data_IF_454139793648
#
_entry.id   IF_454139793648
#
_cell.length_a   1.000
_cell.length_b   1.000
_cell.length_c   1.000
_cell.angle_alpha   90.00
_cell.angle_beta   90.00
_cell.angle_gamma   90.00
#
_symmetry.space_group_name_H-M   'P 1'
#
loop_
_entity.id
_entity.type
_entity.pdbx_description
1 polymer ?
#
# COMPACT_ATOMS: atom_id res chain seq x y z
N UNK A 1 2.57 31.03 -20.31
CA UNK A 1 3.66 30.44 -19.93
C UNK A 1 3.24 29.70 -18.81
N UNK A 2 3.22 28.82 -18.79
CA UNK A 2 2.84 28.10 -17.18
C UNK A 2 4.17 27.98 -16.67
N UNK A 3 4.29 28.98 -15.37
CA UNK A 3 5.45 28.67 -14.57
C UNK A 3 5.08 27.46 -14.01
N UNK A 4 6.68 26.32 -14.06
CA UNK A 4 6.78 24.73 -13.82
C UNK A 4 7.37 25.55 -12.08
N UNK A 5 6.39 24.42 -11.28
CA UNK A 5 6.45 24.60 -9.68
C UNK A 5 7.95 24.64 -9.67
N UNK A 6 8.62 25.70 -9.30
CA UNK A 6 10.02 26.08 -8.62
C UNK A 6 9.75 25.14 -7.70
N UNK A 7 10.90 23.95 -7.32
CA UNK A 7 11.24 23.50 -6.13
C UNK A 7 12.12 24.41 -5.58
N UNK A 8 12.57 24.12 -4.21
CA UNK A 8 13.25 25.32 -3.42
C UNK A 8 14.18 25.76 -4.68
N UNK A 9 14.45 26.86 -4.22
CA UNK A 9 15.48 27.82 -4.92
C UNK A 9 16.95 27.34 -5.44
N UNK A 10 17.63 27.43 -6.39
CA UNK A 10 18.76 27.38 -6.34
C UNK A 10 20.25 27.71 -5.71
N UNK A 11 19.60 28.78 -5.13
CA UNK A 11 20.47 29.68 -4.45
C UNK A 11 20.68 28.44 -2.55
N UNK A 12 19.19 28.60 -2.37
CA UNK A 12 19.33 27.52 -0.95
C UNK A 12 19.38 26.02 -1.05
N UNK A 13 19.15 25.77 -2.47
CA UNK A 13 19.57 24.54 -2.95
C UNK A 13 21.36 24.00 -2.55
N UNK A 14 21.97 25.08 -3.17
CA UNK A 14 23.62 24.99 -3.52
C UNK A 14 24.41 25.73 -1.94
N UNK A 15 23.29 26.42 -1.36
CA UNK A 15 24.32 26.92 0.01
C UNK A 15 24.43 26.10 0.80
N UNK A 16 25.73 25.72 0.95
CA UNK A 16 26.84 24.80 1.93
C UNK A 16 26.69 25.36 2.87
N UNK A 17 26.93 26.51 3.74
CA UNK A 17 27.03 26.87 4.78
C UNK A 17 25.82 26.91 5.52
N UNK A 18 24.55 27.19 4.79
CA UNK A 18 23.05 26.85 5.49
C UNK A 18 23.01 25.53 5.78
N UNK A 19 23.37 24.79 4.80
CA UNK A 19 23.73 23.51 5.22
C UNK A 19 23.87 22.66 6.05
N UNK A 20 25.14 23.28 7.26
CA UNK A 20 25.69 22.90 7.75
C UNK A 20 24.57 22.98 9.73
N UNK A 21 24.11 23.71 9.61
CA UNK A 21 22.85 24.22 10.48
C UNK A 21 21.76 23.08 10.21
N UNK A 22 21.13 23.10 9.16
CA UNK A 22 20.00 22.86 8.71
C UNK A 22 19.67 21.55 9.14
N UNK A 23 20.84 20.70 8.68
CA UNK A 23 20.90 19.23 8.58
C UNK A 23 21.10 18.73 10.17
N UNK A 24 21.29 19.58 10.89
CA UNK A 24 22.01 19.26 12.17
C UNK A 24 20.38 19.55 12.70
N UNK A 25 19.88 20.59 12.91
CA UNK A 25 18.65 20.67 13.39
C UNK A 25 17.33 19.87 12.51
N UNK A 26 17.16 19.66 11.32
CA UNK A 26 16.68 18.40 10.69
C UNK A 26 16.75 17.22 11.18
N UNK A 27 17.65 16.40 11.70
CA UNK A 27 17.64 15.68 12.32
C UNK A 27 17.20 15.17 13.95
N UNK A 28 17.67 16.57 14.52
CA UNK A 28 16.82 16.82 16.23
C UNK A 28 15.88 16.97 15.96
N UNK A 29 14.67 17.47 15.03
CA UNK A 29 13.40 17.67 15.00
C UNK A 29 13.11 16.16 14.36
N UNK A 30 13.59 15.52 13.66
CA UNK A 30 13.40 13.62 13.23
C UNK A 30 12.72 13.25 14.16
N UNK A 31 14.00 13.72 15.20
CA UNK A 31 13.89 12.40 16.86
C UNK A 31 13.19 13.01 17.34
N UNK A 32 12.74 14.46 17.70
CA UNK A 32 11.77 15.02 18.37
C UNK A 32 10.15 14.53 18.13
N UNK A 33 10.49 14.25 17.19
CA UNK A 33 8.68 14.34 16.52
C UNK A 33 8.89 12.48 15.86
N UNK A 34 9.21 11.74 16.48
CA UNK A 34 8.96 10.31 16.28
C UNK A 34 9.59 9.71 14.98
N UNK A 35 10.19 10.61 14.29
CA UNK A 35 10.69 10.01 12.57
C UNK A 35 11.47 9.20 13.37
N UNK A 36 11.54 8.00 13.31
CA UNK A 36 12.51 7.20 14.21
C UNK A 36 12.94 5.80 13.19
N UNK A 37 13.66 5.35 13.30
CA UNK A 37 14.31 3.99 12.55
C UNK A 37 15.16 3.16 13.59
N UNK A 38 14.88 2.17 14.08
CA UNK A 38 16.07 1.14 14.92
C UNK A 38 17.66 1.10 13.74
N UNK A 39 18.64 0.67 14.65
CA UNK A 39 19.76 0.83 13.35
C UNK A 39 19.95 -0.32 13.50
N UNK A 40 20.70 -0.97 12.34
CA UNK A 40 20.91 -2.38 11.48
C UNK A 40 21.46 -3.41 12.40
N UNK A 41 22.18 -2.28 13.57
CA UNK A 41 23.10 -3.18 14.36
C UNK A 41 21.90 -3.59 15.98
N UNK A 42 20.85 -3.16 15.68
CA UNK A 42 19.91 -3.88 17.08
C UNK A 42 19.00 -3.61 16.73
N UNK A 43 17.91 -4.53 15.24
CA UNK A 43 17.23 -3.89 14.49
C UNK A 43 15.56 -4.52 15.23
N UNK A 44 15.65 -5.41 16.29
CA UNK A 44 14.65 -6.11 17.01
C UNK A 44 14.63 -6.22 18.47
N UNK A 45 15.94 -5.12 18.97
CA UNK A 45 15.81 -4.85 20.56
C UNK A 45 15.22 -3.36 20.87
N UNK A 46 15.16 -3.18 22.27
CA UNK A 46 14.97 -1.93 22.28
C UNK A 46 16.30 -1.31 23.39
N UNK A 47 16.97 -2.32 23.84
CA UNK A 47 18.65 -2.10 24.06
C UNK A 47 19.71 -2.00 23.60
N UNK A 48 20.73 -1.74 24.17
CA UNK A 48 21.86 -1.73 23.43
C UNK A 48 22.45 -0.14 23.47
N UNK A 49 23.78 -0.05 22.63
CA UNK A 49 24.33 1.30 22.51
C UNK A 49 24.24 2.03 21.72
N UNK A 50 23.27 1.42 20.31
CA UNK A 50 22.82 2.57 19.38
C UNK A 50 21.29 2.22 19.14
N UNK A 51 20.04 2.10 19.62
CA UNK A 51 19.26 1.32 19.57
C UNK A 51 18.18 1.44 18.32
N UNK A 52 17.90 3.24 18.31
CA UNK A 52 17.45 4.04 17.64
C UNK A 52 18.42 5.76 16.63
N UNK A 53 17.69 5.44 15.56
CA UNK A 53 18.50 6.96 14.95
C UNK A 53 16.96 7.04 13.98
N UNK A 54 17.27 8.83 13.57
CA UNK A 54 16.37 9.06 12.52
C UNK A 54 15.82 8.43 11.04
N UNK A 55 14.62 8.09 10.48
CA UNK A 55 14.58 7.41 9.40
C UNK A 55 15.17 8.12 8.78
N UNK A 56 15.74 7.90 7.28
CA UNK A 56 16.27 8.15 6.14
C UNK A 56 15.24 9.34 5.51
N UNK A 57 15.51 10.55 5.18
CA UNK A 57 14.53 11.40 4.63
C UNK A 57 15.29 12.57 3.63
N UNK A 58 14.74 13.13 2.90
CA UNK A 58 15.60 14.23 2.14
C UNK A 58 15.41 15.59 2.98
N UNK A 59 16.44 16.81 2.76
CA UNK A 59 16.48 17.77 3.10
C UNK A 59 15.57 18.83 2.73
N UNK A 60 15.00 18.85 1.05
CA UNK A 60 14.23 19.89 0.71
C UNK A 60 12.84 19.00 -0.02
N UNK A 61 11.59 18.99 -0.32
CA UNK A 61 10.67 18.78 -0.76
C UNK A 61 10.92 18.35 -2.05
N UNK A 62 10.43 17.36 -3.39
CA UNK A 62 10.22 17.23 -4.37
C UNK A 62 9.63 17.93 -4.99
N UNK A 63 9.72 18.55 -5.93
CA UNK A 63 8.28 19.45 -7.02
C UNK A 63 7.60 18.62 -7.62
N UNK A 64 6.38 18.58 -7.39
CA UNK A 64 5.29 18.06 -8.11
C UNK A 64 4.29 18.32 -8.78
N UNK A 65 4.08 19.05 -10.04
CA UNK A 65 3.14 19.75 -10.52
C UNK A 65 1.47 19.24 -10.15
N UNK A 66 0.82 20.67 -9.49
CA UNK A 66 -0.76 20.69 -8.85
C UNK A 66 -1.30 19.63 -9.77
N UNK A 67 -1.14 19.85 -11.06
CA UNK A 67 -2.53 19.76 -12.01
C UNK A 67 -2.05 17.89 -12.34
N UNK A 68 -0.84 17.62 -12.18
CA UNK A 68 -0.54 16.25 -12.04
C UNK A 68 -1.22 15.46 -10.79
N UNK A 69 -0.49 15.98 -9.55
CA UNK A 69 -0.87 15.52 -8.05
C UNK A 69 -2.50 15.05 -8.32
N UNK A 70 -3.69 15.83 -8.81
CA UNK A 70 -5.14 15.28 -8.91
C UNK A 70 -5.55 14.17 -9.43
N UNK A 71 -4.37 13.85 -10.63
CA UNK A 71 -4.54 12.93 -11.41
C UNK A 71 -4.86 11.47 -10.83
N UNK A 72 -3.89 10.95 -9.63
CA UNK A 72 -3.71 9.65 -9.07
C UNK A 72 -4.48 9.88 -8.27
N UNK A 73 -5.51 11.17 -7.71
CA UNK A 73 -6.41 10.43 -6.73
C UNK A 73 -7.44 10.56 -6.84
N UNK A 74 -7.80 10.65 -8.40
CA UNK A 74 -9.10 9.90 -9.16
C UNK A 74 -8.95 8.86 -9.66
N UNK A 75 -8.37 8.47 -10.02
CA UNK A 75 -7.61 6.90 -10.70
C UNK A 75 -7.44 6.21 -9.16
N UNK A 76 -7.38 6.39 -8.07
CA UNK A 76 -6.96 5.60 -7.42
C UNK A 76 -8.48 4.60 -6.59
N UNK A 77 -9.80 5.50 -7.01
CA UNK A 77 -10.84 4.70 -6.61
C UNK A 77 -11.10 3.58 -7.54
N UNK A 78 -10.71 3.63 -9.09
CA UNK A 78 -10.69 2.77 -10.72
C UNK A 78 -9.61 2.15 -9.81
N UNK A 79 -8.58 1.75 -9.38
CA UNK A 79 -7.57 1.03 -8.85
C UNK A 79 -8.04 0.21 -7.56
N UNK A 80 -9.03 0.89 -6.92
CA UNK A 80 -9.76 -0.07 -6.13
C UNK A 80 -10.86 -1.36 -6.12
N UNK A 81 -11.66 -0.49 -7.14
CA UNK A 81 -12.48 -1.71 -7.73
C UNK A 81 -11.97 -2.49 -8.62
N UNK A 82 -11.03 -2.35 -9.68
CA UNK A 82 -9.97 -3.52 -10.14
C UNK A 82 -9.65 -4.25 -9.28
N UNK A 83 -8.87 -3.66 -8.32
CA UNK A 83 -8.31 -4.95 -7.31
C UNK A 83 -9.22 -5.70 -7.05
N UNK A 84 -10.27 -5.60 -5.97
CA UNK A 84 -11.49 -5.95 -6.13
C UNK A 84 -12.07 -7.04 -7.10
N UNK A 85 -11.82 -6.47 -8.58
CA UNK A 85 -12.71 -7.38 -9.58
C UNK A 85 -11.86 -8.36 -10.15
N UNK A 86 -10.66 -8.46 -9.73
CA UNK A 86 -9.58 -9.18 -9.96
C UNK A 86 -9.38 -10.23 -9.13
N UNK A 87 -9.73 -9.91 -7.59
CA UNK A 87 -9.76 -10.61 -6.37
C UNK A 87 -10.96 -11.72 -7.02
N UNK A 88 -11.72 -11.54 -7.24
CA UNK A 88 -12.54 -12.42 -7.25
C UNK A 88 -12.75 -13.81 -8.02
N UNK A 89 -12.92 -14.80 -7.45
CA UNK A 89 -12.29 -16.44 -7.87
C UNK A 89 -12.41 -17.22 -9.22
N UNK A 90 -13.44 -16.14 -10.05
CA UNK A 90 -13.14 -16.64 -11.21
C UNK A 90 -12.05 -16.35 -12.06
N UNK A 91 -11.00 -15.64 -11.35
CA UNK A 91 -9.64 -15.13 -12.48
C UNK A 91 -8.39 -15.85 -12.20
N UNK A 92 -8.83 -16.45 -11.14
CA UNK A 92 -7.37 -17.30 -10.61
C UNK A 92 -7.12 -18.50 -11.51
N UNK A 93 -7.93 -19.14 -11.87
CA UNK A 93 -8.21 -20.38 -12.61
C UNK A 93 -6.90 -20.68 -13.43
N UNK A 94 -6.30 -20.16 -13.97
CA UNK A 94 -5.34 -20.61 -15.44
C UNK A 94 -4.32 -19.55 -15.45
N UNK A 95 -3.17 -19.98 -15.59
CA UNK A 95 -2.01 -19.43 -16.01
C UNK A 95 -0.33 -19.10 -15.50
N UNK A 96 -0.51 -19.77 -13.76
CA UNK A 96 0.87 -18.91 -13.42
C UNK A 96 1.54 -19.82 -12.88
N UNK A 97 2.65 -20.71 -13.82
CA UNK A 97 3.82 -21.69 -12.59
C UNK A 97 3.83 -20.69 -11.82
N UNK A 98 3.64 -21.31 -10.72
CA UNK A 98 4.08 -19.93 -9.32
C UNK A 98 5.29 -20.71 -8.66
N UNK A 99 5.88 -19.89 -7.92
CA UNK A 99 6.95 -20.05 -6.85
C UNK A 99 5.80 -20.96 -5.50
N UNK A 100 6.87 -21.45 -4.59
CA UNK A 100 6.44 -22.09 -3.62
C UNK A 100 5.18 -21.30 -2.22
N UNK A 101 5.69 -20.20 -1.88
CA UNK A 101 5.49 -19.21 -1.49
C UNK A 101 3.90 -18.80 -2.15
N UNK A 102 3.61 -18.38 -3.31
CA UNK A 102 2.61 -18.16 -4.11
C UNK A 102 1.37 -19.33 -3.72
N UNK A 103 2.12 -20.62 -4.55
CA UNK A 103 1.24 -21.91 -4.44
C UNK A 103 0.67 -22.13 -3.37
N UNK A 104 1.43 -21.72 -1.90
CA UNK A 104 0.96 -21.93 -0.28
C UNK A 104 -0.16 -21.05 -0.57
N UNK A 105 -0.07 -19.41 -0.98
CA UNK A 105 -1.16 -18.69 -0.91
C UNK A 105 -2.29 -19.24 -1.38
N UNK A 106 -2.10 -19.71 -2.81
CA UNK A 106 -2.99 -20.49 -3.78
C UNK A 106 -3.81 -21.48 -2.83
N UNK A 107 -3.31 -22.53 -2.62
CA UNK A 107 -3.74 -23.88 -1.68
C UNK A 107 -4.76 -22.77 -0.63
N UNK A 108 -4.34 -21.97 -0.14
CA UNK A 108 -5.28 -21.00 1.43
C UNK A 108 -6.69 -20.88 0.13
N UNK A 109 -6.07 -19.86 -0.71
CA UNK A 109 -7.60 -19.46 -1.41
C UNK A 109 -8.71 -20.44 -2.45
N UNK A 110 -8.11 -21.74 -2.69
CA UNK A 110 -8.73 -23.04 -2.99
C UNK A 110 -9.66 -23.54 -1.96
N UNK A 111 -8.93 -23.66 -0.66
CA UNK A 111 -9.81 -24.05 0.44
C UNK A 111 -11.28 -22.96 0.41
N UNK A 112 -10.51 -21.85 0.77
CA UNK A 112 -11.81 -20.99 0.72
C UNK A 112 -12.59 -20.95 -0.29
N UNK A 113 -12.71 -20.96 -1.31
CA UNK A 113 -13.84 -21.56 -2.24
C UNK A 113 -14.80 -22.68 -2.29
N UNK A 114 -13.50 -24.01 -1.58
CA UNK A 114 -14.09 -25.08 -1.55
C UNK A 114 -15.04 -24.89 -0.63
N UNK A 115 -15.13 -24.10 0.38
CA UNK A 115 -16.12 -23.94 1.83
C UNK A 115 -16.95 -22.74 1.55
N UNK A 116 -17.14 -22.35 0.36
CA UNK A 116 -18.42 -21.60 -0.44
C UNK A 116 -18.11 -20.12 0.54
N UNK A 117 -17.03 -19.88 1.42
CA UNK A 117 -17.78 -18.50 1.97
C UNK A 117 -17.23 -17.13 1.34
N UNK A 118 -18.36 -16.54 1.46
CA UNK A 118 -18.14 -14.67 1.17
C UNK A 118 -18.24 -14.10 2.13
N UNK A 119 -17.23 -13.12 2.46
CA UNK A 119 -16.79 -12.24 3.44
C UNK A 119 -17.10 -10.79 3.10
N UNK A 120 -17.02 -9.95 4.26
CA UNK A 120 -16.37 -8.47 3.76
C UNK A 120 -14.89 -8.19 4.11
N UNK A 121 -14.87 -7.66 2.82
CA UNK A 121 -13.35 -7.73 2.45
C UNK A 121 -12.69 -5.89 3.00
N UNK A 122 -11.89 -5.82 3.38
CA UNK A 122 -11.56 -4.76 3.57
C UNK A 122 -10.13 -4.64 3.01
N UNK A 123 -9.85 -3.74 1.75
CA UNK A 123 -8.54 -3.71 1.00
C UNK A 123 -8.03 -2.24 1.40
N UNK A 124 -6.38 -2.24 1.62
CA UNK A 124 -5.69 -1.10 1.60
C UNK A 124 -4.78 -0.49 0.58
N UNK A 125 -4.90 -0.59 -0.47
CA UNK A 125 -4.43 -0.55 -1.75
C UNK A 125 -3.58 1.17 -1.69
N UNK A 126 -2.49 0.48 -2.37
CA UNK A 126 -1.31 1.93 -2.75
C UNK A 126 -0.89 1.57 -4.30
N UNK A 127 -1.60 2.83 -4.44
CA UNK A 127 -0.79 2.59 -6.16
C UNK A 127 0.46 3.86 -5.96
N UNK A 128 1.72 2.82 -6.52
CA UNK A 128 2.57 3.91 -6.60
C UNK A 128 2.60 4.53 -7.81
N UNK A 129 3.34 6.05 -8.48
CA UNK A 129 3.50 6.19 -9.46
C UNK A 129 4.71 7.28 -10.05
N UNK A 130 5.04 7.41 -10.96
CA UNK A 130 6.33 8.45 -11.43
C UNK A 130 6.18 9.47 -12.52
N UNK A 131 6.74 10.38 -12.45
CA UNK A 131 6.36 11.40 -13.20
C UNK A 131 7.35 11.08 -14.85
N UNK A 132 6.80 10.91 -15.96
CA UNK A 132 7.55 10.73 -17.05
C UNK A 132 8.20 11.89 -17.77
N UNK A 133 9.13 11.82 -18.51
CA UNK A 133 9.99 13.11 -19.40
C UNK A 133 8.94 14.01 -19.61
N UNK A 134 7.32 13.78 -19.96
CA UNK A 134 6.26 14.57 -19.93
C UNK A 134 5.23 15.15 -19.29
N UNK A 135 5.83 14.67 -18.34
CA UNK A 135 5.22 15.29 -16.36
C UNK A 135 4.01 14.29 -16.69
N UNK A 136 3.52 13.36 -17.71
CA UNK A 136 2.89 12.36 -17.15
C UNK A 136 2.95 11.79 -16.04
N UNK A 137 1.96 11.27 -15.32
CA UNK A 137 1.81 9.75 -14.22
C UNK A 137 1.64 8.53 -15.26
N UNK A 138 2.81 7.82 -14.41
CA UNK A 138 3.18 6.79 -14.69
C UNK A 138 3.07 5.27 -13.46
N UNK A 139 2.34 4.37 -13.31
CA UNK A 139 1.99 3.43 -12.21
C UNK A 139 3.18 2.51 -12.34
N UNK A 140 3.60 2.34 -11.46
CA UNK A 140 4.91 1.44 -10.98
C UNK A 140 4.83 0.20 -10.70
N UNK A 141 3.93 -0.07 -10.27
CA UNK A 141 2.78 -0.99 -9.08
C UNK A 141 1.32 -0.40 -7.99
N UNK A 142 0.88 -1.75 -7.95
CA UNK A 142 0.07 -1.31 -7.10
C UNK A 142 0.44 -2.65 -6.16
N UNK A 143 0.51 -1.70 -4.90
CA UNK A 143 0.40 -3.13 -3.54
C UNK A 143 -0.74 -3.03 -2.67
N UNK A 144 -1.11 -4.12 -2.54
CA UNK A 144 -2.12 -4.51 -2.20
C UNK A 144 -1.80 -4.87 -0.82
N UNK A 145 -0.86 -4.79 -0.32
CA UNK A 145 -0.20 -4.83 1.16
C UNK A 145 0.59 -4.42 1.60
N UNK A 146 -0.15 -3.31 2.04
CA UNK A 146 0.46 -2.25 2.72
C UNK A 146 1.73 -2.16 3.93
N UNK A 147 2.63 -1.63 3.82
CA UNK A 147 3.35 -1.58 5.12
C UNK A 147 3.27 0.42 4.83
N UNK A 148 2.43 0.90 6.24
CA UNK A 148 2.86 2.58 6.51
C UNK A 148 3.39 2.67 7.68
N UNK A 149 4.30 3.78 7.40
CA UNK A 149 4.75 4.53 8.42
C UNK A 149 4.24 5.63 8.73
N UNK A 150 3.70 6.22 9.46
CA UNK A 150 2.90 8.06 9.55
C UNK A 150 4.01 8.50 9.21
N UNK A 151 3.59 9.32 8.45
CA UNK A 151 4.18 10.26 7.39
C UNK A 151 4.84 11.76 8.41
N UNK A 152 5.64 12.13 9.52
CA UNK A 152 5.44 13.07 10.21
C UNK A 152 6.38 13.91 9.27
N UNK A 153 7.12 13.47 8.17
CA UNK A 153 8.32 13.84 6.82
C UNK A 153 7.77 15.84 7.03
N UNK A 154 6.37 15.10 6.94
CA UNK A 154 5.70 16.90 6.34
C UNK A 154 6.03 17.60 7.10
N UNK A 155 6.18 17.58 8.43
CA UNK A 155 5.91 18.67 10.00
C UNK A 155 7.98 18.58 9.14
N UNK A 156 8.18 17.96 9.08
CA UNK A 156 10.23 18.24 9.18
C UNK A 156 10.37 18.78 8.15
N UNK A 157 9.34 18.64 6.70
CA UNK A 157 10.22 19.91 5.21
C UNK A 157 9.43 21.15 5.94
N UNK A 158 8.42 20.99 6.49
CA UNK A 158 7.62 22.58 6.87
C UNK A 158 8.59 23.86 7.85
N UNK A 159 9.21 22.99 8.93
CA UNK A 159 10.21 23.56 9.28
C UNK A 159 11.39 23.73 9.29
N UNK A 160 11.80 23.10 8.38
CA UNK A 160 13.38 23.10 7.48
C UNK A 160 12.93 24.78 6.54
N UNK A 161 11.71 24.30 5.72
CA UNK A 161 11.81 25.52 5.02
C UNK A 161 11.80 27.20 5.42
N UNK A 162 10.94 26.88 6.77
CA UNK A 162 11.08 28.22 7.64
C UNK A 162 11.97 28.69 7.97
N UNK A 163 13.43 28.30 7.46
CA UNK A 163 14.42 28.65 8.02
C UNK A 163 15.40 29.75 7.07
N UNK A 164 15.29 28.95 5.76
CA UNK A 164 15.87 29.89 4.66
C UNK A 164 15.27 31.15 4.54
N UNK A 165 13.71 31.13 5.05
CA UNK A 165 12.71 32.04 4.38
C UNK A 165 12.00 31.66 3.41
N UNK A 166 11.48 30.58 3.41
CA UNK A 166 10.73 30.16 2.22
C UNK A 166 9.07 29.54 3.03
N UNK A 167 9.05 30.34 3.75
CA UNK A 167 7.49 30.52 4.26
C UNK A 167 6.11 29.96 3.54
N UNK A 168 6.07 30.43 2.00
CA UNK A 168 5.55 30.26 1.51
C UNK A 168 5.10 28.70 0.97
N UNK A 169 6.55 28.17 0.45
CA UNK A 169 6.85 26.54 -0.20
C UNK A 169 6.33 26.35 0.71
N UNK A 170 6.70 26.25 2.69
CA UNK A 170 6.46 25.80 3.50
C UNK A 170 4.59 25.31 3.58
N UNK A 171 3.71 26.28 3.31
CA UNK A 171 2.49 26.20 3.02
C UNK A 171 1.82 25.05 1.78
N UNK A 172 2.98 25.34 0.71
CA UNK A 172 2.44 24.29 -0.63
C UNK A 172 3.02 22.83 0.00
N UNK A 173 3.52 22.11 1.18
CA UNK A 173 3.69 21.07 1.26
C UNK A 173 2.25 20.58 2.12
N UNK A 174 1.71 19.49 1.35
CA UNK A 174 0.75 18.88 1.87
C UNK A 174 0.51 17.91 3.36
N UNK A 175 -0.39 18.11 3.88
CA UNK A 175 -0.62 17.25 5.22
C UNK A 175 -0.62 15.89 4.65
N UNK A 176 0.44 14.96 5.24
CA UNK A 176 0.12 13.49 4.71
C UNK A 176 -0.10 12.98 6.31
N UNK A 177 -1.38 12.61 6.32
CA UNK A 177 -1.72 11.81 7.46
C UNK A 177 -2.56 10.71 7.07
N UNK A 178 -2.13 9.92 6.08
CA UNK A 178 -2.51 8.60 6.07
C UNK A 178 -3.37 7.53 7.32
N UNK A 179 -2.87 7.79 8.52
CA UNK A 179 -3.00 7.10 9.20
C UNK A 179 -4.34 7.99 9.93
N UNK A 180 -4.75 8.92 10.03
CA UNK A 180 -5.77 9.70 10.40
C UNK A 180 -7.48 9.14 10.04
N UNK A 181 -7.17 8.75 8.69
CA UNK A 181 -8.41 8.08 8.29
C UNK A 181 -8.72 6.70 8.27
N UNK A 182 -8.04 5.91 9.31
CA UNK A 182 -8.46 4.56 10.52
C UNK A 182 -8.37 5.12 11.55
N UNK A 183 -10.19 4.53 11.69
CA UNK A 183 -10.26 3.75 13.10
C UNK A 183 -10.69 2.58 12.88
N UNK A 184 -10.24 1.82 14.20
CA UNK A 184 -10.54 0.34 13.60
C UNK A 184 -10.45 -0.15 15.16
N UNK A 185 -11.19 -1.12 15.74
CA UNK A 185 -10.83 -1.21 16.79
C UNK A 185 -10.56 -2.75 17.64
N UNK A 186 -10.17 -3.51 16.26
CA UNK A 186 -9.23 -4.62 17.36
C UNK A 186 -8.36 -5.04 15.64
N UNK A 187 -7.20 -5.56 16.36
CA UNK A 187 -6.06 -5.63 15.09
C UNK A 187 -4.87 -7.14 15.43
N UNK A 188 -4.45 -7.43 14.66
CA UNK A 188 -3.14 -8.52 14.88
C UNK A 188 -2.25 -8.26 14.03
N UNK A 189 -1.45 -7.91 14.50
CA UNK A 189 -0.36 -6.86 14.43
C UNK A 189 1.32 -8.23 14.27
N UNK A 190 2.14 -7.78 13.29
CA UNK A 190 3.28 -9.06 12.82
C UNK A 190 4.74 -8.51 13.49
N UNK A 191 5.69 -8.76 14.27
CA UNK A 191 6.63 -7.96 14.88
C UNK A 191 7.71 -8.62 14.26
N UNK A 192 8.77 -8.13 13.46
CA UNK A 192 9.76 -8.04 12.91
C UNK A 192 10.24 -6.67 11.58
N UNK A 193 10.89 -5.67 12.64
CA UNK A 193 11.49 -4.65 11.50
C UNK A 193 12.25 -3.32 12.21
N UNK A 194 13.03 -3.04 11.28
CA UNK A 194 13.53 -2.29 11.95
C UNK A 194 12.98 -0.48 11.78
N UNK A 195 11.89 -0.58 11.49
CA UNK A 195 10.66 0.52 11.09
C UNK A 195 9.82 -0.04 12.52
N UNK A 196 9.41 -0.91 13.11
CA UNK A 196 9.02 -0.66 14.55
C UNK A 196 8.29 0.46 14.86
N UNK A 197 8.47 1.40 14.62
CA UNK A 197 8.22 2.37 15.76
C UNK A 197 6.47 3.17 14.42
N UNK A 198 6.63 2.95 13.27
CA UNK A 198 5.34 3.10 12.55
C UNK A 198 4.32 2.06 12.93
N UNK A 199 4.76 1.19 13.11
CA UNK A 199 4.38 -0.28 13.84
C UNK A 199 3.52 0.29 15.31
N UNK A 200 4.20 0.18 16.44
CA UNK A 200 3.88 0.93 17.61
C UNK A 200 2.32 2.20 17.09
N UNK A 201 2.63 3.16 16.75
CA UNK A 201 1.94 4.03 16.28
C UNK A 201 0.64 3.73 16.04
N UNK A 202 0.73 2.29 15.15
CA UNK A 202 -0.59 2.59 14.46
C UNK A 202 -1.36 1.36 15.48
N UNK A 203 -0.88 0.78 16.24
CA UNK A 203 -0.78 -0.26 17.58
C UNK A 203 -1.72 0.63 18.85
N UNK A 204 -1.01 1.85 18.82
CA UNK A 204 -1.87 2.80 20.23
C UNK A 204 -2.52 3.58 19.51
N UNK A 205 -3.04 3.86 18.34
CA UNK A 205 -4.08 4.57 18.04
C UNK A 205 -5.40 3.49 18.05
N UNK A 206 -5.02 1.99 17.63
CA UNK A 206 -5.75 1.09 17.38
C UNK A 206 -5.56 0.32 18.59
N UNK A 207 -6.43 -0.17 19.61
CA UNK A 207 -6.36 -1.17 20.63
C UNK A 207 -6.15 -2.91 20.43
N UNK A 208 -4.81 -3.38 20.30
CA UNK A 208 -4.46 -4.03 19.66
C UNK A 208 -3.58 -5.42 19.97
N UNK A 209 -3.66 -6.64 19.46
CA UNK A 209 -3.37 -8.08 19.52
C UNK A 209 -1.94 -8.23 18.42
N UNK A 210 -1.10 -9.51 18.44
CA UNK A 210 0.11 -9.57 17.89
C UNK A 210 -0.53 -10.58 16.75
N UNK A 211 -0.08 -11.19 15.91
CA UNK A 211 -0.36 -12.20 15.00
C UNK A 211 0.46 -13.84 15.78
N UNK A 212 1.23 -13.57 16.39
CA UNK A 212 1.98 -14.47 17.26
C UNK A 212 0.83 -15.10 18.06
N UNK A 213 -0.38 -13.83 18.95
CA UNK A 213 -0.81 -14.47 20.16
C UNK A 213 -1.78 -15.31 19.51
N UNK A 214 -2.27 -14.52 18.07
CA UNK A 214 -3.28 -15.71 17.14
C UNK A 214 -2.68 -16.71 16.78
N UNK A 215 -1.58 -17.23 16.73
CA UNK A 215 -0.63 -18.42 16.09
C UNK A 215 -0.63 -19.70 17.14
N UNK A 216 -0.51 -18.97 18.78
CA UNK A 216 -0.52 -19.68 19.49
C UNK A 216 -1.84 -20.06 20.43
N UNK A 217 -2.64 -18.84 20.37
CA UNK A 217 -3.87 -18.63 21.37
C UNK A 217 -5.12 -18.71 20.63
N UNK A 218 -5.45 -19.02 19.14
CA UNK A 218 -6.63 -18.89 18.36
C UNK A 218 -7.05 -19.95 18.15
N UNK A 219 -8.49 -19.54 17.97
CA UNK A 219 -9.25 -20.70 17.72
C UNK A 219 -10.21 -20.36 16.91
N UNK A 220 -11.02 -21.13 15.89
CA UNK A 220 -12.73 -21.01 15.50
C UNK A 220 -13.76 -21.45 16.81
N UNK A 221 -14.06 -20.78 16.91
CA UNK A 221 -15.85 -22.09 17.30
C UNK A 221 -16.00 -22.39 17.01
N UNK A 222 -17.05 -23.51 17.65
CA UNK A 222 -17.41 -24.89 17.04
C UNK A 222 -19.33 -24.38 16.75
N UNK A 223 -19.46 -22.93 16.68
CA UNK A 223 -20.83 -22.75 16.03
C UNK A 223 -20.91 -22.37 14.37
N UNK A 224 -22.31 -22.21 13.77
CA UNK A 224 -22.39 -22.12 12.80
C UNK A 224 -21.43 -21.16 11.91
N UNK A 225 -20.78 -20.06 12.98
CA UNK A 225 -20.27 -18.46 12.51
C UNK A 225 -18.97 -18.32 12.74
N UNK A 226 -17.79 -19.62 12.64
CA UNK A 226 -16.55 -19.65 12.69
C UNK A 226 -16.06 -18.28 13.26
N UNK A 227 -16.26 -17.91 14.49
CA UNK A 227 -15.74 -16.90 14.90
C UNK A 227 -13.83 -17.02 15.34
N UNK A 228 -13.18 -16.07 14.81
CA UNK A 228 -11.86 -15.96 15.42
C UNK A 228 -12.08 -15.68 16.92
N UNK A 229 -11.29 -16.21 18.19
CA UNK A 229 -11.70 -15.76 19.39
C UNK A 229 -9.99 -16.58 19.20
N UNK A 230 -9.35 -15.29 20.78
CA UNK A 230 -8.23 -15.46 21.43
C UNK A 230 -8.40 -15.91 22.58
N UNK A 231 -8.03 -17.36 23.34
CA UNK A 231 -8.05 -17.98 23.98
C UNK A 231 -7.84 -17.53 25.43
N UNK A 232 -6.88 -16.67 25.66
CA UNK A 232 -6.81 -16.23 26.97
C UNK A 232 -8.15 -15.51 27.91
N UNK A 233 -8.72 -14.92 26.82
CA UNK A 233 -9.62 -13.46 27.36
C UNK A 233 -11.05 -13.68 26.91
N UNK A 234 -11.33 -14.65 25.97
CA UNK A 234 -12.36 -15.04 25.29
C UNK A 234 -12.52 -13.56 23.95
N UNK A 235 -12.13 -13.17 23.51
CA UNK A 235 -12.17 -11.95 22.85
C UNK A 235 -12.27 -12.50 21.00
N UNK A 236 -13.56 -12.08 20.64
CA UNK A 236 -13.57 -12.02 19.46
C UNK A 236 -12.73 -11.52 18.46
N UNK A 237 -12.20 -11.61 17.68
CA UNK A 237 -11.51 -11.01 16.95
C UNK A 237 -12.51 -10.43 15.24
N UNK A 238 -13.08 -9.14 15.01
CA UNK A 238 -13.01 -8.59 13.81
C UNK A 238 -12.61 -8.22 12.90
N UNK A 239 -11.33 -7.69 13.03
CA UNK A 239 -10.75 -7.62 11.64
C UNK A 239 -8.97 -8.07 12.06
N UNK A 240 -8.79 -8.68 10.88
CA UNK A 240 -7.33 -9.49 10.92
C UNK A 240 -6.39 -8.35 9.59
N UNK A 241 -5.39 -7.82 9.90
CA UNK A 241 -4.12 -6.99 8.68
C UNK A 241 -3.37 -7.23 8.86
N UNK A 242 -2.90 -7.56 8.11
CA UNK A 242 -1.48 -8.32 7.56
C UNK A 242 -0.21 -7.38 7.25
N UNK A 243 0.39 -7.17 7.83
CA UNK A 243 1.82 -6.19 7.43
C UNK A 243 3.01 -6.40 6.89
N UNK A 244 3.61 -7.50 7.72
CA UNK A 244 4.69 -8.45 7.03
C UNK A 244 4.93 -9.73 6.45
N UNK A 245 3.71 -10.15 5.84
CA UNK A 245 3.87 -11.62 5.44
C UNK A 245 3.56 -11.87 3.91
N UNK A 246 4.19 -10.75 3.15
CA UNK A 246 4.34 -10.93 1.66
C UNK A 246 5.88 -11.41 1.38
N UNK A 247 6.68 -12.34 2.43
CA UNK A 247 8.51 -12.09 2.91
C UNK A 247 7.73 -13.30 2.49
N UNK A 248 8.75 -14.58 1.92
CA UNK A 248 8.61 -15.93 2.08
C UNK A 248 8.95 -16.39 3.36
N UNK A 249 10.13 -15.89 3.99
CA UNK A 249 11.15 -16.15 4.69
C UNK A 249 10.50 -16.36 6.19
N UNK A 250 9.20 -15.23 6.23
CA UNK A 250 8.35 -14.71 7.29
C UNK A 250 7.52 -16.00 7.64
N UNK A 251 7.33 -16.98 7.22
CA UNK A 251 6.68 -18.21 7.47
C UNK A 251 7.43 -19.31 7.73
N UNK A 252 6.67 -19.62 8.83
CA UNK A 252 7.09 -21.31 9.23
C UNK A 252 5.70 -22.45 9.02
N UNK A 253 5.56 -23.61 9.17
CA UNK A 253 4.72 -24.18 9.08
C UNK A 253 3.01 -23.79 9.75
N UNK A 254 3.64 -23.36 11.59
CA UNK A 254 2.46 -23.07 12.23
C UNK A 254 1.79 -21.76 11.36
N UNK A 255 3.03 -20.76 10.80
CA UNK A 255 2.54 -19.40 10.31
C UNK A 255 1.43 -19.60 9.08
N UNK A 256 1.71 -21.04 8.19
CA UNK A 256 0.26 -21.23 7.17
C UNK A 256 -1.21 -21.72 7.76
N UNK A 257 -0.72 -22.74 8.59
CA UNK A 257 -1.85 -23.22 9.49
C UNK A 257 -2.28 -21.78 10.49
N UNK A 258 -1.69 -20.98 10.59
CA UNK A 258 -2.42 -19.36 11.27
C UNK A 258 -2.95 -18.84 9.88
N UNK A 259 -2.55 -18.47 9.29
CA UNK A 259 -2.66 -17.65 8.48
C UNK A 259 -4.38 -18.61 7.31
N UNK A 260 -4.06 -19.99 7.20
CA UNK A 260 -5.65 -20.36 6.95
C UNK A 260 -6.60 -20.47 7.68
N UNK A 261 -6.41 -20.56 9.51
CA UNK A 261 -7.19 -20.35 10.28
C UNK A 261 -7.98 -18.65 10.36
N UNK A 262 -7.27 -17.75 10.18
CA UNK A 262 -7.73 -16.16 9.95
C UNK A 262 -8.19 -16.08 8.81
N UNK A 263 -8.21 -17.01 7.47
CA UNK A 263 -8.18 -16.82 6.58
C UNK A 263 -10.25 -17.45 6.36
N UNK A 264 -10.10 -18.79 7.06
CA UNK A 264 -11.46 -18.96 7.31
C UNK A 264 -12.32 -18.12 8.45
N UNK A 265 -12.03 -17.57 9.41
CA UNK A 265 -12.43 -16.84 10.22
C UNK A 265 -13.79 -15.64 9.60
N UNK A 266 -14.62 -15.30 10.27
CA UNK A 266 -15.42 -14.42 10.06
C UNK A 266 -15.11 -12.85 9.90
N UNK A 267 -13.80 -12.89 10.59
CA UNK A 267 -13.04 -11.89 10.39
C UNK A 267 -12.90 -11.18 8.88
N UNK A 268 -12.72 -9.61 9.43
CA UNK A 268 -12.86 -9.04 7.65
C UNK A 268 -11.36 -9.27 7.69
N UNK A 269 -10.41 -9.38 6.58
CA UNK A 269 -9.61 -9.42 6.21
C UNK A 269 -8.89 -8.25 5.65
N UNK A 270 -7.64 -7.73 5.89
CA UNK A 270 -6.94 -6.44 5.34
C UNK A 270 -5.89 -6.54 5.30
N UNK A 271 -5.64 -7.58 3.62
CA UNK A 271 -5.69 -8.15 2.31
C UNK A 271 -6.68 -9.18 2.85
N UNK A 272 -7.59 -10.09 2.32
CA UNK A 272 -7.79 -11.32 1.89
C UNK A 272 -6.64 -12.19 1.29
N UNK A 273 -7.17 -13.05 1.41
CA UNK A 273 -6.01 -14.25 0.29
C UNK A 273 -6.26 -13.73 -0.45
N UNK A 274 -7.40 -13.22 -1.60
CA UNK A 274 -7.41 -13.60 -3.07
C UNK A 274 -7.00 -12.02 -3.41
N UNK A 275 -7.21 -10.46 -2.71
CA UNK A 275 -6.54 -9.32 -3.06
C UNK A 275 -4.76 -9.78 -2.49
N UNK A 276 -4.12 -10.51 -1.86
CA UNK A 276 -2.63 -10.61 -1.50
C UNK A 276 -2.18 -11.49 -3.03
N UNK A 277 -3.11 -12.14 -3.93
CA UNK A 277 -2.29 -12.91 -4.81
C UNK A 277 -2.69 -11.38 -6.13
N UNK A 278 -3.62 -10.63 -5.83
CA UNK A 278 -3.51 -9.61 -6.93
C UNK A 278 -1.78 -8.69 -6.69
N UNK A 279 -0.93 -9.37 -7.28
CA UNK A 279 0.50 -8.81 -7.44
C UNK A 279 1.10 -8.04 -8.53
N UNK A 280 2.29 -8.26 -8.91
CA UNK A 280 2.98 -7.19 -9.65
C UNK A 280 2.46 -8.30 -10.98
N UNK A 281 2.57 -9.69 -10.63
CA UNK A 281 2.10 -10.34 -12.06
C UNK A 281 1.04 -10.34 -12.68
N UNK A 282 -0.30 -9.80 -12.30
CA UNK A 282 -1.26 -8.96 -12.88
C UNK A 282 -1.08 -7.91 -13.32
N UNK A 283 -0.60 -6.75 -12.74
CA UNK A 283 -0.08 -5.27 -13.63
C UNK A 283 0.16 -5.70 -14.98
N UNK A 284 1.07 -6.69 -15.33
CA UNK A 284 1.71 -7.02 -16.82
C UNK A 284 0.76 -7.88 -17.56
N UNK A 285 -0.40 -7.94 -17.27
CA UNK A 285 -1.42 -8.81 -17.98
C UNK A 285 -2.40 -7.65 -18.26
N UNK A 286 -2.72 -7.05 -17.18
CA UNK A 286 -3.74 -5.70 -17.93
C UNK A 286 -3.24 -4.79 -18.63
N UNK A 287 -2.27 -4.69 -18.70
CA UNK A 287 -1.69 -3.76 -20.01
C UNK A 287 -1.77 -4.80 -20.77
N UNK A 288 -2.09 -6.07 -21.62
CA UNK A 288 -2.68 -6.80 -22.71
C UNK A 288 -4.06 -6.02 -23.28
N UNK A 289 -4.12 -5.74 -24.68
CA UNK A 289 -5.31 -5.37 -25.12
C UNK A 289 -6.50 -6.33 -24.40
N UNK A 290 -7.66 -5.35 -24.33
CA UNK A 290 -9.04 -6.41 -24.12
C UNK A 290 -8.90 -7.15 -22.75
N UNK A 291 -7.81 -7.17 -21.84
CA UNK A 291 -8.03 -7.77 -20.82
C UNK A 291 -8.48 -6.60 -19.08
N UNK A 292 -7.89 -5.08 -19.57
CA UNK A 292 -8.68 -4.40 -18.51
C UNK A 292 -10.01 -3.81 -18.96
N UNK A 293 -10.65 -4.04 -19.90
CA UNK A 293 -11.94 -3.86 -20.17
C UNK A 293 -12.95 -4.99 -19.64
N UNK A 294 -12.31 -5.91 -19.73
CA UNK A 294 -13.30 -7.29 -18.94
C UNK A 294 -13.47 -6.87 -17.59
N UNK A 295 -12.88 -6.40 -17.12
CA UNK A 295 -13.11 -5.37 -15.56
C UNK A 295 -13.87 -4.39 -15.63
N UNK A 296 -14.02 -3.65 -16.68
CA UNK A 296 -14.94 -2.03 -16.79
C UNK A 296 -16.19 -2.31 -18.04
N UNK A 297 -16.89 -3.59 -17.97
CA UNK A 297 -17.74 -3.75 -18.85
C UNK A 297 -19.05 -2.19 -18.86
N UNK A 298 -18.60 -1.65 -20.03
CA UNK A 298 -19.11 -0.43 -19.96
C UNK A 298 -18.99 0.89 -19.66
N UNK A 299 -18.03 1.05 -19.34
CA UNK A 299 -16.97 1.68 -18.41
C UNK A 299 -15.73 1.98 -19.20
N UNK A 300 -15.80 2.87 -20.35
CA UNK A 300 -14.65 3.15 -21.30
C UNK A 300 -14.01 4.20 -20.59
N UNK A 301 -14.38 4.90 -20.11
CA UNK A 301 -13.77 6.23 -19.68
C UNK A 301 -12.90 5.72 -18.23
N UNK A 302 -13.32 5.01 -17.41
CA UNK A 302 -12.63 4.21 -16.51
C UNK A 302 -11.37 3.17 -17.27
N UNK A 303 -11.43 2.78 -17.85
CA UNK A 303 -10.36 1.79 -19.06
C UNK A 303 -9.28 2.68 -19.19
N UNK A 304 -9.97 3.76 -19.85
CA UNK A 304 -9.14 4.65 -20.46
C UNK A 304 -8.01 5.38 -19.52
N UNK A 305 -9.05 6.00 -18.02
CA UNK A 305 -8.07 6.72 -17.31
C UNK A 305 -6.73 6.06 -16.88
N UNK A 306 -7.31 4.30 -16.50
CA UNK A 306 -6.31 3.62 -15.68
C UNK A 306 -5.72 3.49 -16.74
N UNK A 307 -5.41 3.15 -17.91
CA UNK A 307 -4.98 2.99 -19.08
C UNK A 307 -3.95 3.63 -19.46
N UNK A 308 -3.81 5.36 -19.40
CA UNK A 308 -3.22 6.67 -19.76
C UNK A 308 -2.18 6.35 -18.49
N UNK A 309 -2.46 5.81 -17.17
CA UNK A 309 -1.62 6.06 -16.50
C UNK A 309 -0.61 4.72 -16.43
N UNK A 310 -0.53 3.80 -17.40
CA UNK A 310 0.50 2.19 -17.79
C UNK A 310 1.56 2.77 -18.43
N UNK A 311 2.41 3.00 -17.37
CA UNK A 311 4.01 2.95 -17.93
C UNK A 311 3.71 1.78 -19.29
N UNK A 312 4.54 1.52 -20.32
CA UNK A 312 4.88 0.55 -21.45
C UNK A 312 5.36 -0.52 -20.61
N UNK A 313 4.34 -1.59 -20.12
CA UNK A 313 4.90 -2.75 -19.54
C UNK A 313 4.66 -3.69 -20.68
N UNK A 314 6.09 -3.90 -21.04
CA UNK A 314 6.09 -5.03 -21.75
C UNK A 314 6.89 -6.56 -21.51
N UNK A 315 6.46 -7.74 -21.67
CA UNK A 315 7.11 -9.18 -21.30
C UNK A 315 8.20 -9.04 -22.43
N UNK A 316 9.43 -9.80 -21.97
CA UNK A 316 10.59 -10.21 -22.70
C UNK A 316 10.19 -10.49 -24.34
N UNK A 317 8.84 -11.51 -24.30
CA UNK A 317 8.40 -11.86 -25.63
C UNK A 317 7.47 -11.27 -26.39
N UNK A 318 6.96 -9.78 -25.67
CA UNK A 318 6.71 -8.75 -27.02
C UNK A 318 7.82 -8.45 -27.57
N UNK A 319 8.01 -9.07 -28.82
CA UNK A 319 7.92 -8.23 -30.35
C UNK A 319 9.63 -7.08 -30.14
N UNK A 320 10.49 -7.66 -30.87
CA UNK A 320 11.41 -7.27 -31.50
C UNK A 320 11.89 -5.62 -31.72
N UNK A 321 11.03 -5.46 -31.99
CA UNK A 321 10.78 -3.57 -32.11
C UNK A 321 11.18 -2.61 -31.19
N UNK A 322 10.57 -3.13 -29.65
CA UNK A 322 10.92 -2.35 -28.76
C UNK A 322 12.03 -2.23 -28.26
N UNK A 323 12.55 -3.60 -28.17
CA UNK A 323 14.01 -4.22 -27.57
C UNK A 323 14.79 -3.22 -28.88
N UNK A 324 14.64 -3.42 -29.96
CA UNK A 324 15.39 -2.15 -30.76
C UNK A 324 15.38 -0.90 -30.75
N UNK A 325 14.21 -0.51 -30.38
CA UNK A 325 14.08 1.29 -29.75
C UNK A 325 15.29 0.70 -28.60
N UNK A 326 15.19 0.39 -27.65
CA UNK A 326 15.23 0.43 -26.51
C UNK A 326 17.44 -0.03 -26.49
N UNK A 327 17.58 -1.12 -27.36
CA UNK A 327 18.83 -0.38 -27.50
C UNK A 327 19.59 0.85 -28.55
N UNK A 328 18.51 1.06 -29.44
CA UNK A 328 19.10 2.14 -30.08
C UNK A 328 18.48 3.82 -29.56
N UNK A 329 18.36 3.60 -28.00
CA UNK A 329 17.81 4.88 -27.52
C UNK A 329 18.03 4.89 -25.23
N UNK A 330 18.92 3.48 -24.99
CA UNK A 330 18.90 3.02 -23.91
C UNK A 330 18.77 4.37 -22.14
N UNK A 331 19.22 5.55 -22.81
CA UNK A 331 19.60 6.84 -22.32
C UNK A 331 17.81 7.18 -21.85
N UNK A 332 16.73 6.56 -22.86
CA UNK A 332 15.61 7.15 -22.29
C UNK A 332 14.82 5.52 -21.74
N UNK A 333 15.07 4.31 -21.42
CA UNK A 333 14.87 3.91 -20.97
C UNK A 333 15.02 2.58 -19.70
N UNK A 334 14.39 2.90 -18.42
CA UNK A 334 14.92 1.72 -17.66
C UNK A 334 14.71 0.68 -17.56
N UNK A 335 14.91 -0.37 -17.10
CA UNK A 335 14.79 -1.74 -17.08
C UNK A 335 14.59 -2.05 -15.72
N UNK A 336 13.27 -2.88 -15.30
CA UNK A 336 13.20 -3.42 -13.88
C UNK A 336 13.03 -4.54 -13.98
N UNK A 337 13.72 -4.67 -12.33
CA UNK A 337 13.50 -6.86 -12.53
C UNK A 337 12.01 -6.91 -11.53
N UNK A 338 11.21 -7.57 -12.11
CA UNK A 338 9.99 -8.25 -10.68
C UNK A 338 10.48 -9.00 -10.00
N UNK A 339 10.78 -8.41 -8.63
CA UNK A 339 11.52 -9.53 -7.69
C UNK A 339 10.65 -10.39 -6.96
N UNK A 340 9.30 -10.13 -7.13
CA UNK A 340 8.67 -10.83 -6.64
C UNK A 340 8.13 -12.41 -6.81
N UNK A 341 8.68 -13.36 -7.91
CA UNK A 341 8.40 -14.33 -8.64
C UNK A 341 9.31 -15.10 -8.52
N UNK A 342 10.94 -14.82 -8.02
CA UNK A 342 11.90 -16.07 -8.22
C UNK A 342 12.25 -16.10 -9.40
N UNK A 343 11.84 -15.43 -10.76
CA UNK A 343 12.24 -15.08 -12.37
C UNK A 343 12.51 -13.96 -12.85
N UNK A 344 13.17 -13.70 -13.30
CA UNK A 344 13.81 -11.99 -13.67
C UNK A 344 12.88 -12.05 -15.18
N UNK A 345 11.56 -11.64 -14.82
CA UNK A 345 10.58 -11.19 -15.65
C UNK A 345 11.32 -9.23 -15.65
N UNK A 346 11.28 -8.73 -16.61
CA UNK A 346 12.16 -7.52 -16.70
C UNK A 346 10.84 -6.40 -17.18
N UNK A 347 10.76 -4.87 -17.03
CA UNK A 347 9.59 -4.54 -17.62
C UNK A 347 10.54 -3.11 -17.47
N UNK A 348 10.11 -2.63 -18.96
CA UNK A 348 11.08 -1.64 -19.74
C UNK A 348 10.16 -0.41 -19.63
N UNK A 349 10.31 0.89 -18.77
CA UNK A 349 9.75 2.06 -18.70
C UNK A 349 10.29 3.85 -19.08
N UNK A 350 9.94 4.19 -19.43
CA UNK A 350 10.15 5.56 -20.05
C UNK A 350 10.78 5.72 -19.30
N UNK A 351 12.39 6.79 -18.78
CA UNK A 351 13.07 7.54 -18.05
C UNK A 351 12.58 8.33 -17.36
N UNK A 352 12.14 8.49 -16.03
CA UNK A 352 11.28 9.24 -15.21
C UNK A 352 12.56 10.76 -15.01
N UNK A 353 11.63 11.91 -14.52
CA UNK A 353 12.14 13.04 -14.51
C UNK A 353 13.23 13.22 -13.36
N UNK A 354 14.26 13.56 -13.41
CA UNK A 354 15.02 13.07 -12.02
C UNK A 354 15.30 15.03 -11.48
N UNK A 355 15.22 15.02 -10.21
CA UNK A 355 15.27 16.09 -9.43
C UNK A 355 16.62 15.98 -8.46
N UNK A 356 17.16 16.90 -7.91
CA UNK A 356 18.61 17.23 -7.46
C UNK A 356 17.99 17.19 -5.47
N UNK A 357 18.41 17.10 -4.90
CA UNK A 357 18.36 16.73 -3.54
C UNK A 357 19.29 16.24 -2.13
N UNK A 358 19.45 16.47 -1.15
CA UNK A 358 20.01 15.45 -0.16
C UNK A 358 19.26 14.89 0.46
N UNK A 359 20.03 13.42 0.92
CA UNK A 359 19.71 12.35 1.18
C UNK A 359 20.42 12.80 2.72
N UNK A 360 19.37 12.26 3.93
CA UNK A 360 20.00 12.47 5.24
C UNK A 360 19.83 10.84 5.14
N UNK A 361 20.60 10.07 5.46
CA UNK A 361 21.64 8.59 5.99
C UNK A 361 22.12 8.82 6.68
N UNK A 362 21.97 8.01 8.52
CA UNK A 362 22.82 7.66 9.28
C UNK A 362 24.38 7.56 8.97
N UNK A 363 25.40 8.39 8.97
CA UNK A 363 26.44 7.54 8.73
C UNK A 363 27.20 7.96 7.49
N UNK A 364 26.21 8.90 6.37
CA UNK A 364 26.33 9.44 5.19
C UNK A 364 26.81 10.92 5.17
N UNK A 365 27.73 11.10 3.98
CA UNK A 365 28.13 12.38 4.16
C UNK A 365 27.23 12.99 2.94
N UNK A 366 26.75 14.49 3.38
CA UNK A 366 26.04 15.19 3.10
C UNK A 366 26.52 15.22 1.63
N UNK A 367 25.50 14.57 0.18
CA UNK A 367 26.03 15.47 -0.65
C UNK A 367 24.48 15.50 -1.82
N UNK A 368 24.58 16.57 -2.73
CA UNK A 368 23.67 16.49 -3.89
C UNK A 368 23.55 15.52 -4.34
N UNK A 369 22.55 14.76 -4.65
CA UNK A 369 22.55 13.34 -4.89
C UNK A 369 21.03 14.01 -6.25
N UNK A 370 21.26 13.20 -7.65
CA UNK A 370 20.06 12.92 -8.42
C UNK A 370 19.56 11.58 -7.80
N UNK A 371 18.12 12.22 -7.49
CA UNK A 371 16.87 11.35 -7.05
C UNK A 371 15.75 11.25 -8.28
N UNK A 372 14.83 9.95 -8.13
CA UNK A 372 13.78 9.94 -8.52
C UNK A 372 12.65 9.48 -7.69
N UNK A 373 11.53 10.80 -7.79
CA UNK A 373 10.52 10.69 -7.18
C UNK A 373 8.95 9.39 -7.03
N UNK A 374 8.88 8.72 -6.65
CA UNK A 374 7.50 7.45 -6.86
C UNK A 374 6.82 8.81 -5.87
N UNK A 375 5.48 8.80 -6.47
CA UNK A 375 4.12 9.37 -5.67
C UNK A 375 3.05 7.98 -5.12
N UNK A 376 3.44 7.75 -4.08
CA UNK A 376 2.33 6.33 -3.60
C UNK A 376 1.14 7.22 -3.35
N UNK A 377 -0.04 6.83 -3.65
CA UNK A 377 -1.79 7.10 -3.30
C UNK A 377 -2.29 5.94 -2.84
N UNK A 378 -2.74 6.42 -1.44
CA UNK A 378 -3.32 5.33 -0.91
C UNK A 378 -4.88 5.25 -1.39
N UNK A 379 -5.43 4.23 -1.19
CA UNK A 379 -7.14 3.99 -1.40
C UNK A 379 -7.34 2.82 -0.38
N UNK A 380 -8.35 3.41 0.10
CA UNK A 380 -9.58 2.02 0.87
C UNK A 380 -10.88 1.98 0.73
N UNK A 381 -10.75 0.70 0.71
CA UNK A 381 -12.11 -0.10 0.05
C UNK A 381 -12.75 -0.79 1.18
N UNK A 382 -13.96 -1.10 1.16
CA UNK A 382 -14.65 -2.11 1.62
C UNK A 382 -15.94 -2.34 1.07
N UNK A 383 -15.97 -3.52 0.66
CA UNK A 383 -17.03 -4.32 -0.28
C UNK A 383 -17.79 -5.03 0.83
N UNK A 384 -19.12 -4.67 0.48
CA UNK A 384 -19.94 -5.49 1.72
C UNK A 384 -20.98 -6.41 0.37
N UNK A 385 -20.33 -7.46 -0.21
CA UNK A 385 -21.17 -7.69 -1.09
C UNK A 385 -22.97 -8.78 -0.51
N UNK A 386 -24.04 -8.07 0.31
CA UNK A 386 -25.03 -7.54 1.10
C UNK A 386 -25.67 -6.73 0.73
N UNK A 387 -26.52 -6.80 -0.72
CA UNK A 387 -27.65 -6.09 -0.29
C UNK A 387 -29.00 -6.66 0.50
N UNK A 388 -29.29 -5.85 1.66
CA UNK A 388 -29.85 -6.50 2.76
C UNK A 388 -31.24 -5.41 2.51
N UNK A 389 -32.30 -6.48 1.71
CA UNK A 389 -33.42 -5.56 2.09
C UNK A 389 -34.02 -6.05 3.48
N UNK A 390 -34.64 -4.90 3.87
CA UNK A 390 -35.31 -4.72 5.34
C UNK A 390 -36.29 -4.39 5.03
N UNK A 391 -37.43 -5.21 5.69
CA UNK A 391 -38.36 -5.35 5.54
C UNK A 391 -39.46 -4.27 6.93
N UNK A 392 -40.07 -3.36 7.47
CA UNK A 392 -40.78 -3.24 8.50
C UNK A 392 -42.38 -2.78 8.13
N UNK A 393 -43.23 -3.12 9.13
CA UNK A 393 -44.37 -2.45 9.21
C UNK A 393 -44.21 -1.19 9.22
N UNK A 394 -45.46 -0.14 8.71
CA UNK A 394 -45.68 1.00 8.43
C UNK A 394 -45.69 1.67 10.14
N UNK A 395 -46.53 0.77 10.56
CA UNK A 395 -46.93 1.20 11.90
C UNK A 395 -46.27 1.02 12.88
N UNK A 396 -44.54 1.10 12.60
CA UNK A 396 -43.66 0.68 13.49
C UNK A 396 -42.41 1.52 13.23
N UNK A 397 -42.13 2.96 14.24
CA UNK A 397 -41.36 3.93 14.28
C UNK A 397 -39.70 3.62 14.07
N UNK A 398 -39.99 2.29 14.70
CA UNK A 398 -38.39 2.05 14.86
C UNK A 398 -37.93 1.04 14.04
N UNK A 399 -36.62 0.77 13.70
CA UNK A 399 -35.75 -0.14 12.44
C UNK A 399 -35.36 -1.00 12.82
N UNK A 400 -34.70 -1.33 14.24
CA UNK A 400 -33.97 -2.75 14.43
C UNK A 400 -34.31 -4.10 14.14
N UNK A 401 -33.36 -4.64 13.36
CA UNK A 401 -33.67 -6.10 13.61
C UNK A 401 -33.57 -6.83 14.78
N UNK A 402 -32.33 -6.40 15.55
CA UNK A 402 -32.18 -7.15 17.25
C UNK A 402 -33.20 -6.66 17.92
N UNK A 403 -34.09 -5.78 17.39
CA UNK A 403 -34.95 -5.43 18.28
C UNK A 403 -36.67 -6.11 17.90
N UNK A 404 -36.57 -7.08 17.34
CA UNK A 404 -37.67 -7.56 16.41
C UNK A 404 -38.63 -6.95 15.82
N UNK A 405 -38.56 -6.25 15.51
CA UNK A 405 -39.43 -4.95 14.71
C UNK A 405 -39.01 -4.88 12.84
N UNK A 406 -37.94 -5.09 12.45
CA UNK A 406 -37.59 -4.94 11.03
C UNK A 406 -37.26 -6.70 10.49
N UNK A 407 -37.37 -7.16 9.81
CA UNK A 407 -37.18 -8.42 9.04
C UNK A 407 -36.26 -8.67 8.01
N UNK A 408 -35.70 -9.40 7.99
CA UNK A 408 -34.55 -9.65 6.56
C UNK A 408 -35.56 -10.51 5.75
N UNK A 409 -35.12 -9.74 4.19
CA UNK A 409 -36.15 -9.72 3.33
C UNK A 409 -35.09 -9.92 1.94
N UNK A 410 -36.01 -10.35 0.69
CA UNK A 410 -35.22 -10.60 -0.23
C UNK A 410 -35.77 -9.79 -1.21
N UNK A 411 -34.93 -9.35 -2.56
CA UNK A 411 -35.22 -8.63 -3.61
C UNK A 411 -36.23 -9.30 -4.60
N UNK A 412 -37.68 -9.55 -5.01
CA UNK A 412 -37.86 -10.25 -6.22
C UNK A 412 -37.74 -8.87 -7.26
N UNK A 413 -37.08 -9.59 -8.68
CA UNK A 413 -36.86 -8.57 -9.75
C UNK A 413 -37.98 -8.60 -10.58
N UNK A 414 -38.69 -7.81 -11.52
CA UNK A 414 -40.08 -7.79 -11.99
C UNK A 414 -39.69 -7.37 -13.46
#
# INVERSE_FOLDING_TARGET
>A
MATSPSGVPEEVLLNTELHKDLVEEAKDFALQNGVLIRTKETPNSSEGKSVVTYAPFTLFPSPVPKDTFHQPLAVQTHYNRLVDRISQPMYFNSTIKVDDFTGSLFNIHRHGIQEGRTQVVLDLNRSDNMLDQNSSLKQIEINTYIFQNKAYYYFIIRHILKRPGQLDESKHVLDDNPSASFHITSNVNDSCSNCIFGHRYIENELWNRRFDDVSKMGFLDGNEQVKLILSAEMEEVAIVYFRYRCIPQNYTEQSWEARLMMERSLAVKCPDISTHLVGKKIQQELARPGVLERFFPGEPDVVDQIRATFAGLYTLDMKVTRLSMAFAKPDQFVLKPQRESGRAAYVWMDKIQPVHNYILERGTLLKLSTCICELGTFGAYVMSSHIVLRTKSDERSDGGVAAGVTVQDNPLFV
#
